data_IF_293814811469
#
_entry.id   IF_293814811469
#
_cell.length_a   1.000
_cell.length_b   1.000
_cell.length_c   1.000
_cell.angle_alpha   90.00
_cell.angle_beta   90.00
_cell.angle_gamma   90.00
#
_symmetry.space_group_name_H-M   'P 1'
#
loop_
_entity.id
_entity.type
_entity.pdbx_description
1 polymer ?
#
# COMPACT_ATOMS: atom_id res chain seq x y z
N UNK A 1 -4.42 -0.84 -11.43
CA UNK A 1 -2.87 -1.46 -12.08
C UNK A 1 -3.60 -2.39 -12.55
N UNK A 2 -2.48 -2.73 -13.97
CA UNK A 2 -2.83 -3.56 -14.80
C UNK A 2 -1.64 -4.84 -14.45
N UNK A 3 -1.84 -5.91 -14.50
CA UNK A 3 -0.16 -6.47 -14.08
C UNK A 3 -1.08 -8.37 -14.57
N UNK A 4 0.02 -9.35 -14.88
CA UNK A 4 -0.63 -10.37 -15.00
C UNK A 4 -1.69 -11.13 -16.27
N UNK A 5 -1.93 -9.86 -16.66
CA UNK A 5 -3.34 -9.77 -17.13
C UNK A 5 -4.66 -9.50 -17.23
N UNK A 6 -4.54 -9.13 -15.19
CA UNK A 6 -5.49 -8.37 -14.64
C UNK A 6 -5.73 -7.29 -14.36
N UNK A 7 -6.43 -6.84 -14.02
CA UNK A 7 -6.83 -4.77 -13.24
C UNK A 7 -6.66 -5.80 -11.95
N UNK A 8 -5.89 -4.84 -11.31
CA UNK A 8 -5.77 -4.74 -9.74
C UNK A 8 -6.15 -3.52 -8.84
N UNK A 9 -7.45 -3.84 -7.75
CA UNK A 9 -7.60 -2.21 -7.14
C UNK A 9 -7.32 -2.43 -5.75
N UNK A 10 -6.59 -1.26 -5.09
CA UNK A 10 -6.01 -1.71 -3.70
C UNK A 10 -7.02 -0.37 -3.15
N UNK A 11 -7.72 -0.67 -1.55
CA UNK A 11 -8.47 0.21 -1.41
C UNK A 11 -8.35 0.58 0.39
N UNK A 12 -8.71 1.93 0.60
CA UNK A 12 -8.89 1.68 2.02
C UNK A 12 -9.85 1.17 3.02
N UNK A 13 -9.44 0.24 3.91
CA UNK A 13 -10.40 -0.36 4.53
C UNK A 13 -10.93 -0.58 6.04
N UNK A 14 -11.75 -0.66 6.71
CA UNK A 14 -11.59 -0.54 7.91
C UNK A 14 -12.17 -2.33 8.59
N UNK A 15 -11.64 -2.53 9.29
CA UNK A 15 -11.91 -4.42 9.22
C UNK A 15 -13.01 -4.39 10.67
N UNK A 16 -12.80 -3.51 11.07
CA UNK A 16 -13.45 -2.93 12.77
C UNK A 16 -14.78 -2.21 12.89
N UNK A 17 -15.36 -1.48 11.65
CA UNK A 17 -16.02 -0.68 11.91
C UNK A 17 -16.52 0.19 10.39
N UNK A 18 -17.29 0.76 10.33
CA UNK A 18 -18.22 1.56 9.34
C UNK A 18 -17.29 2.93 9.04
N UNK A 19 -17.11 3.08 10.14
CA UNK A 19 -16.64 4.49 10.65
C UNK A 19 -14.44 5.02 10.03
N UNK A 20 -14.49 5.77 9.42
CA UNK A 20 -12.92 5.86 9.60
C UNK A 20 -12.12 6.09 10.54
N UNK A 21 -10.76 4.59 10.65
CA UNK A 21 -9.90 4.59 11.79
C UNK A 21 -9.46 2.81 11.22
N UNK A 22 -8.22 2.86 11.72
CA UNK A 22 -7.63 1.14 11.97
C UNK A 22 -7.04 1.18 10.08
N UNK A 23 -6.86 1.79 9.57
CA UNK A 23 -7.30 1.77 7.67
C UNK A 23 -5.73 0.63 7.49
N UNK A 24 -6.65 -0.41 6.63
CA UNK A 24 -5.59 -1.29 5.47
C UNK A 24 -5.81 -1.17 4.43
N UNK A 25 -5.31 -1.76 3.69
CA UNK A 25 -5.63 -2.23 1.72
C UNK A 25 -5.91 -3.33 1.96
N UNK A 26 -6.85 -3.52 1.38
CA UNK A 26 -7.19 -5.00 1.19
C UNK A 26 -7.75 -4.66 -0.63
N UNK A 27 -7.65 -6.16 -1.47
CA UNK A 27 -7.39 -6.14 -2.30
C UNK A 27 -8.04 -6.93 -3.50
N UNK A 28 -8.44 -6.38 -4.54
CA UNK A 28 -9.46 -6.93 -5.62
C UNK A 28 -8.74 -7.14 -6.71
N UNK A 29 -9.09 -8.19 -7.45
CA UNK A 29 -8.68 -8.42 -8.92
C UNK A 29 -10.02 -8.47 -9.67
N UNK A 30 -9.98 -7.60 -11.60
CA UNK A 30 -11.01 -8.67 -11.98
C UNK A 30 -10.11 -8.06 -13.66
N UNK A 31 -10.83 -9.14 -14.52
CA UNK A 31 -10.54 -9.02 -15.88
C UNK A 31 -11.09 -8.06 -16.75
N UNK A 32 -12.15 -7.52 -16.45
CA UNK A 32 -13.18 -6.76 -16.88
C UNK A 32 -13.51 -5.27 -16.54
N UNK A 33 -12.83 -4.70 -15.11
CA UNK A 33 -13.22 -3.28 -14.63
C UNK A 33 -14.79 -3.45 -13.89
N UNK A 34 -15.34 -4.97 -14.02
CA UNK A 34 -16.76 -4.65 -13.74
C UNK A 34 -16.58 -5.75 -12.42
N UNK A 35 -16.99 -7.27 -12.73
CA UNK A 35 -16.74 -8.55 -11.68
C UNK A 35 -15.38 -8.06 -11.03
N UNK A 36 -15.33 -8.23 -9.73
CA UNK A 36 -14.75 -8.06 -9.01
C UNK A 36 -14.41 -9.79 -8.11
N UNK A 37 -13.20 -9.78 -7.71
CA UNK A 37 -12.82 -10.91 -6.87
C UNK A 37 -12.15 -10.38 -5.76
N UNK A 38 -12.75 -10.42 -4.45
CA UNK A 38 -11.88 -10.58 -3.29
C UNK A 38 -10.52 -11.19 -2.90
N UNK A 39 -9.12 -10.83 -2.39
CA UNK A 39 -8.22 -10.98 -2.33
C UNK A 39 -7.92 -10.95 -0.67
N UNK A 40 -7.08 -11.40 -0.17
CA UNK A 40 -6.05 -10.97 0.92
C UNK A 40 -6.14 -9.29 1.29
N UNK A 41 -5.73 -9.48 2.71
CA UNK A 41 -5.01 -7.92 3.45
C UNK A 41 -3.92 -7.93 2.88
N UNK A 42 -3.20 -6.67 1.92
CA UNK A 42 -1.94 -6.49 1.67
C UNK A 42 -0.74 -5.51 1.81
N UNK A 43 -1.63 -4.51 2.76
CA UNK A 43 -1.18 -3.40 3.38
C UNK A 43 -1.59 -3.29 4.70
N UNK A 44 -1.06 -3.61 5.72
CA UNK A 44 -1.44 -3.56 6.61
C UNK A 44 -0.18 -3.04 8.01
N UNK A 45 -0.74 -1.91 9.35
CA UNK A 45 0.14 -1.94 10.11
C UNK A 45 1.12 -2.80 10.66
N UNK A 46 2.88 -3.00 10.38
CA UNK A 46 3.71 -3.77 10.40
C UNK A 46 4.89 -3.17 10.32
N UNK A 47 5.76 -2.44 10.41
CA UNK A 47 6.71 -1.09 10.52
C UNK A 47 6.47 -0.45 11.26
N UNK A 48 7.31 0.28 12.07
CA UNK A 48 7.45 1.56 12.42
C UNK A 48 7.18 2.70 12.02
N UNK A 49 7.24 3.39 10.32
CA UNK A 49 6.76 3.76 9.94
C UNK A 49 5.47 3.91 8.95
N UNK A 50 4.54 2.95 9.26
CA UNK A 50 2.88 2.78 9.53
C UNK A 50 2.17 2.05 10.83
N UNK A 51 2.95 2.01 11.80
CA UNK A 51 2.59 1.23 12.87
C UNK A 51 0.76 1.79 13.70
N UNK A 52 0.99 3.55 13.07
CA UNK A 52 -0.52 3.82 13.30
C UNK A 52 -1.56 3.71 12.34
N UNK A 53 -1.05 3.66 11.00
CA UNK A 53 -1.97 3.48 10.11
C UNK A 53 -1.34 3.15 8.25
N UNK A 54 -1.86 2.46 7.45
CA UNK A 54 -1.79 2.98 6.11
C UNK A 54 -2.50 3.46 5.06
N UNK A 55 -2.10 4.59 5.04
CA UNK A 55 -2.90 5.60 4.31
C UNK A 55 -2.80 5.33 2.73
N UNK A 56 -3.58 6.42 2.10
CA UNK A 56 -3.46 6.26 0.17
C UNK A 56 -2.11 6.28 -0.29
N UNK A 57 -2.07 6.01 -1.63
CA UNK A 57 -0.34 5.82 -2.35
C UNK A 57 -1.12 5.38 -3.92
N UNK A 58 0.25 4.97 -4.56
CA UNK A 58 -0.13 4.93 -5.85
C UNK A 58 0.65 3.26 -6.33
N UNK A 59 0.28 3.01 -7.12
CA UNK A 59 1.18 1.77 -8.06
C UNK A 59 1.75 2.10 -9.39
N UNK A 60 3.13 1.95 -9.22
CA UNK A 60 4.14 2.36 -10.11
C UNK A 60 4.70 0.88 -10.87
N UNK A 61 4.76 0.90 -12.38
CA UNK A 61 4.89 0.04 -13.07
C UNK A 61 6.62 -0.04 -13.53
N UNK A 62 7.61 -0.57 -13.18
CA UNK A 62 8.79 0.03 -13.32
C UNK A 62 9.20 -1.12 -14.58
N UNK A 63 10.86 -0.42 -14.90
CA UNK A 63 11.01 -1.47 -16.33
C UNK A 63 11.33 -2.77 -15.93
N UNK A 64 10.94 -3.67 -16.67
CA UNK A 64 10.79 -5.42 -16.55
C UNK A 64 9.32 -5.56 -16.10
N UNK A 65 8.61 -4.54 -15.99
CA UNK A 65 7.22 -5.20 -16.07
C UNK A 65 7.13 -5.63 -13.87
N UNK A 66 8.01 -4.88 -13.87
CA UNK A 66 8.14 -5.06 -12.12
C UNK A 66 7.07 -4.09 -11.05
N UNK A 67 6.04 -4.12 -10.60
CA UNK A 67 5.30 -3.45 -9.88
C UNK A 67 5.74 -2.74 -8.60
N UNK A 68 5.46 -1.99 -7.99
CA UNK A 68 5.65 -1.18 -6.77
C UNK A 68 4.84 -0.23 -6.43
N UNK A 69 4.31 -0.25 -5.14
CA UNK A 69 3.69 0.87 -4.34
C UNK A 69 4.33 1.62 -3.40
N UNK A 70 4.07 2.84 -3.78
CA UNK A 70 4.49 4.10 -3.08
C UNK A 70 3.13 4.17 -1.89
N UNK A 71 2.92 4.31 -0.94
CA UNK A 71 1.80 4.41 -0.02
C UNK A 71 2.45 5.56 1.31
N UNK A 72 1.63 6.29 2.01
CA UNK A 72 1.96 7.19 3.13
C UNK A 72 1.38 6.26 4.28
N UNK A 73 2.68 6.11 5.15
CA UNK A 73 2.35 5.28 6.39
C UNK A 73 2.22 6.55 7.60
N UNK A 74 1.36 5.95 8.68
CA UNK A 74 1.69 7.00 9.90
C UNK A 74 2.35 6.08 10.64
N UNK A 75 3.59 7.03 11.36
CA UNK A 75 4.76 6.54 12.24
C UNK A 75 4.51 6.81 13.70
N UNK A 76 5.10 6.22 14.78
CA UNK A 76 4.63 6.38 15.69
C UNK A 76 4.63 7.72 16.37
N UNK A 77 5.17 8.47 15.68
CA UNK A 77 4.64 10.12 16.21
C UNK A 77 4.17 10.79 15.73
N UNK A 78 2.91 9.99 14.71
CA UNK A 78 1.71 10.24 13.86
C UNK A 78 2.08 11.68 12.70
N UNK A 79 3.43 11.08 12.71
CA UNK A 79 4.18 12.02 11.17
C UNK A 79 3.57 10.85 9.86
N UNK A 80 3.35 11.43 8.54
CA UNK A 80 2.98 11.16 7.26
C UNK A 80 3.99 11.02 6.54
N UNK A 81 4.76 9.40 6.59
CA UNK A 81 5.85 9.45 5.94
C UNK A 81 5.34 8.49 4.79
N UNK A 82 6.70 8.41 3.68
CA UNK A 82 6.34 7.24 2.53
C UNK A 82 7.08 6.35 2.40
N UNK A 83 6.06 5.20 2.55
CA UNK A 83 6.80 3.96 2.33
C UNK A 83 6.71 2.92 0.90
N UNK A 84 7.70 2.26 0.83
CA UNK A 84 7.62 1.04 -0.46
C UNK A 84 7.67 -0.19 -0.24
N UNK A 85 6.53 -0.45 -1.10
CA UNK A 85 5.97 -2.22 -0.87
C UNK A 85 6.21 -2.70 -2.67
N UNK A 86 6.83 -3.88 -2.37
CA UNK A 86 7.12 -4.45 -3.55
C UNK A 86 6.66 -6.38 -3.27
N UNK A 87 5.75 -6.55 -4.49
CA UNK A 87 5.60 -8.08 -4.70
C UNK A 87 6.46 -8.88 -4.00
N UNK A 88 6.58 -9.77 -3.23
CA UNK A 88 6.67 -11.53 -2.96
C UNK A 88 7.12 -12.27 -4.00
N UNK A 89 6.51 -12.42 -5.07
CA UNK A 89 6.40 -13.13 -6.42
C UNK A 89 5.85 -12.74 -7.30
N UNK A 90 6.68 -12.19 -8.53
CA UNK A 90 6.02 -11.54 -9.58
C UNK A 90 5.57 -12.85 -10.75
N UNK A 91 5.86 -13.92 -10.22
CA UNK A 91 5.31 -14.81 -11.18
C UNK A 91 3.73 -15.06 -10.92
N UNK A 92 3.17 -15.07 -9.72
CA UNK A 92 1.93 -14.68 -8.87
C UNK A 92 0.97 -13.37 -9.67
N UNK A 93 0.11 -13.96 -11.20
CA UNK A 93 -0.31 -12.98 -11.37
C UNK A 93 -1.33 -11.90 -10.22
N UNK A 94 -1.98 -12.62 -9.69
CA UNK A 94 -2.58 -12.04 -8.68
C UNK A 94 -2.36 -10.99 -7.50
N UNK A 95 -0.50 -11.28 -7.30
CA UNK A 95 0.22 -10.36 -6.43
C UNK A 95 -0.70 -10.57 -4.94
N UNK A 96 -0.37 -11.88 -4.45
CA UNK A 96 -1.43 -11.54 -3.46
C UNK A 96 -0.35 -11.34 -2.33
N UNK A 97 0.87 -11.31 -2.40
CA UNK A 97 1.90 -11.38 -0.90
C UNK A 97 2.53 -10.26 -1.07
N UNK A 98 2.74 -9.45 -0.97
CA UNK A 98 3.59 -7.58 -0.53
C UNK A 98 4.29 -7.93 0.46
N UNK A 99 5.91 -7.31 0.65
CA UNK A 99 7.14 -7.30 1.39
C UNK A 99 7.09 -5.51 1.26
N UNK A 100 7.17 -4.77 2.45
CA UNK A 100 7.28 -3.28 2.88
C UNK A 100 8.86 -3.68 2.80
N UNK A 101 9.83 -2.84 1.84
CA UNK A 101 11.54 -2.58 2.72
C UNK A 101 11.54 -2.04 3.61
N UNK A 102 12.69 -2.88 4.22
CA UNK A 102 13.41 -2.76 5.49
C UNK A 102 14.21 -1.52 5.55
N UNK A 103 13.73 -0.41 4.76
CA UNK A 103 14.51 0.76 4.42
C UNK A 103 13.26 2.10 4.82
N UNK A 104 12.35 1.63 4.79
CA UNK A 104 11.18 2.67 5.36
C UNK A 104 11.45 3.33 6.44
N UNK A 105 10.97 4.72 6.45
CA UNK A 105 10.18 5.06 5.18
C UNK A 105 11.36 6.04 4.49
N UNK A 106 11.20 5.57 3.14
CA UNK A 106 11.97 6.54 2.31
C UNK A 106 12.19 8.06 1.87
N UNK A 107 10.97 8.13 2.35
CA UNK A 107 10.91 9.92 2.14
C UNK A 107 9.63 10.52 3.53
N UNK A 108 10.39 11.44 4.38
CA UNK A 108 9.53 11.83 5.68
C UNK A 108 9.69 13.21 5.38
N UNK A 109 8.53 14.03 6.56
CA UNK A 109 8.45 15.58 6.20
C UNK A 109 9.78 16.30 6.21
N UNK A 110 9.41 17.31 5.86
CA UNK A 110 10.94 17.93 6.02
C UNK A 110 11.08 18.61 7.37
N UNK A 111 12.12 18.95 7.85
CA UNK A 111 12.27 19.50 9.48
C UNK A 111 12.10 20.67 9.30
N UNK A 112 10.90 21.49 9.01
CA UNK A 112 10.72 22.99 9.20
C UNK A 112 11.43 23.57 10.32
N UNK A 113 12.44 24.32 10.29
CA UNK A 113 13.23 24.91 11.23
C UNK A 113 12.73 26.62 11.03
N UNK A 114 11.20 26.08 11.68
CA UNK A 114 10.78 27.99 12.02
C UNK A 114 9.82 28.78 10.78
N UNK A 115 8.58 29.34 11.02
CA UNK A 115 7.92 29.73 10.47
C UNK A 115 7.08 29.30 9.02
N UNK A 116 5.83 29.47 9.67
CA UNK A 116 4.48 29.03 8.93
C UNK A 116 4.29 31.09 8.77
#
# INVERSE_FOLDING_TARGET
>A
MRYGGLYHVFYQYNSKGVIWGNIVWIHLVSNDLMNWTPLDLVIFPSQPSDINDCWSGSATLLPGNKPAILYTGIDSMNRQVQNLAQPKNLSDPFLIDWVKLPQNPLMVPPVFLGKR
#
